data_IF_864534850792
#
_entry.id   IF_864534850792
#
_cell.length_a   1.000
_cell.length_b   1.000
_cell.length_c   1.000
_cell.angle_alpha   90.00
_cell.angle_beta   90.00
_cell.angle_gamma   90.00
#
_symmetry.space_group_name_H-M   'P 1'
#
loop_
_entity.id
_entity.type
_entity.pdbx_description
1 polymer ?
#
# COMPACT_ATOMS: atom_id res chain seq x y z
N UNK A 1 -23.66 -9.07 -26.22
CA UNK A 1 -22.71 -8.86 -25.72
C UNK A 1 -22.58 -9.07 -23.92
N UNK A 2 -21.47 -9.78 -24.52
CA UNK A 2 -21.05 -10.46 -22.96
C UNK A 2 -21.27 -9.87 -21.80
N UNK A 3 -22.16 -10.24 -20.61
CA UNK A 3 -22.10 -9.11 -19.45
C UNK A 3 -20.84 -8.67 -18.79
N UNK A 4 -21.16 -7.06 -18.47
CA UNK A 4 -20.06 -6.58 -17.79
C UNK A 4 -18.13 -6.63 -17.96
N UNK A 5 -18.14 -6.50 -19.23
CA UNK A 5 -17.04 -6.54 -20.45
C UNK A 5 -15.97 -5.65 -19.51
N UNK A 6 -16.29 -5.11 -19.05
CA UNK A 6 -15.04 -3.57 -18.39
C UNK A 6 -15.47 -3.69 -17.05
N UNK A 7 -14.48 -4.08 -16.60
CA UNK A 7 -14.25 -4.38 -15.12
C UNK A 7 -13.56 -3.08 -14.13
N UNK A 8 -13.75 -2.89 -13.60
CA UNK A 8 -12.94 -1.20 -12.57
C UNK A 8 -12.44 -1.83 -11.64
N UNK A 9 -11.06 -1.55 -11.20
CA UNK A 9 -10.88 -2.00 -10.20
C UNK A 9 -10.26 -0.69 -9.03
N UNK A 10 -10.50 0.65 -9.86
CA UNK A 10 -11.13 1.83 -8.75
C UNK A 10 -12.39 2.22 -9.50
N UNK A 11 -13.24 1.91 -8.22
CA UNK A 11 -14.94 2.09 -9.04
C UNK A 11 -15.39 3.39 -9.16
N UNK A 12 -16.61 3.57 -9.74
CA UNK A 12 -16.89 4.59 -10.79
C UNK A 12 -17.39 5.37 -9.41
N UNK A 13 -17.93 4.89 -8.50
CA UNK A 13 -18.45 5.63 -7.41
C UNK A 13 -17.05 6.27 -6.07
N UNK A 14 -16.38 5.98 -6.16
CA UNK A 14 -15.11 6.66 -5.71
C UNK A 14 -14.38 7.65 -6.92
N UNK A 15 -14.05 7.62 -7.67
CA UNK A 15 -13.60 8.39 -9.26
C UNK A 15 -14.86 9.58 -8.77
N UNK A 16 -16.41 9.47 -8.35
CA UNK A 16 -17.14 10.44 -8.57
C UNK A 16 -16.92 11.70 -7.40
N UNK A 17 -16.17 10.91 -5.54
CA UNK A 17 -15.69 12.33 -4.86
C UNK A 17 -15.01 12.71 -5.28
N UNK A 18 -13.80 12.68 -6.47
CA UNK A 18 -12.94 13.31 -6.77
C UNK A 18 -13.39 14.24 -8.30
N UNK A 19 -14.30 14.28 -8.36
CA UNK A 19 -15.07 15.02 -9.73
C UNK A 19 -16.37 16.36 -9.05
N UNK A 20 -16.05 17.18 -10.29
CA UNK A 20 -16.86 18.52 -9.95
C UNK A 20 -18.18 18.19 -10.60
N UNK A 21 -18.24 17.74 -11.79
CA UNK A 21 -19.81 17.13 -12.38
C UNK A 21 -20.06 15.61 -12.72
N UNK A 22 -19.87 15.28 -11.48
CA UNK A 22 -19.77 13.34 -11.65
C UNK A 22 -19.37 12.96 -12.33
N UNK A 23 -18.83 13.31 -13.64
CA UNK A 23 -18.92 12.73 -15.12
C UNK A 23 -17.19 12.10 -15.38
N UNK A 24 -16.21 13.05 -14.97
CA UNK A 24 -15.44 13.26 -15.79
C UNK A 24 -14.51 13.65 -14.33
N UNK A 25 -13.13 13.57 -14.38
CA UNK A 25 -11.90 13.97 -13.42
C UNK A 25 -11.27 14.41 -14.23
N UNK A 26 -9.89 15.43 -13.55
CA UNK A 26 -8.81 15.74 -13.90
C UNK A 26 -7.85 14.61 -13.45
N UNK A 27 -6.91 14.43 -14.49
CA UNK A 27 -5.91 13.47 -14.17
C UNK A 27 -4.49 13.69 -14.39
N UNK A 28 -3.18 13.36 -13.72
CA UNK A 28 -1.85 13.31 -14.51
C UNK A 28 -1.23 11.85 -14.44
N UNK A 29 -0.61 11.51 -15.81
CA UNK A 29 0.11 10.63 -16.44
C UNK A 29 1.48 10.53 -15.50
N UNK A 30 1.33 9.56 -14.60
CA UNK A 30 2.89 9.59 -13.97
C UNK A 30 4.39 9.67 -14.51
N UNK A 31 3.94 9.04 -15.60
CA UNK A 31 5.15 8.85 -16.57
C UNK A 31 5.65 9.88 -17.65
N UNK A 32 4.26 10.43 -17.94
CA UNK A 32 4.68 11.15 -19.41
C UNK A 32 4.65 12.58 -19.27
N UNK A 33 4.80 13.04 -17.98
CA UNK A 33 4.43 14.85 -17.46
C UNK A 33 3.39 15.54 -18.35
N UNK A 34 2.26 14.64 -18.01
CA UNK A 34 1.22 14.87 -19.48
C UNK A 34 0.04 15.31 -18.12
N UNK A 35 -1.15 16.08 -18.29
CA UNK A 35 -2.15 16.54 -18.01
C UNK A 35 -2.98 16.32 -18.89
N UNK A 36 -4.23 15.86 -17.79
CA UNK A 36 -5.47 15.90 -18.70
C UNK A 36 -6.74 15.94 -18.14
N UNK A 37 -7.26 17.61 -18.39
CA UNK A 37 -8.29 18.20 -17.28
C UNK A 37 -9.35 17.08 -17.49
N UNK A 38 -10.06 16.50 -18.35
CA UNK A 38 -11.22 16.37 -18.32
C UNK A 38 -11.33 14.42 -19.27
N UNK A 39 -10.71 13.93 -18.16
CA UNK A 39 -11.43 12.32 -18.51
C UNK A 39 -12.34 11.69 -17.92
N UNK A 40 -12.41 11.27 -18.65
CA UNK A 40 -14.32 10.19 -18.65
C UNK A 40 -14.50 8.81 -17.11
N UNK A 41 -14.85 9.20 -16.58
CA UNK A 41 -14.87 8.62 -15.22
C UNK A 41 -15.27 6.71 -15.84
N UNK A 42 -15.94 6.41 -16.50
CA UNK A 42 -16.24 5.07 -17.27
C UNK A 42 -14.91 4.66 -18.06
N UNK A 43 -14.25 5.34 -18.39
CA UNK A 43 -12.83 4.72 -19.13
C UNK A 43 -11.91 5.01 -18.53
N UNK A 44 -11.51 5.00 -16.72
CA UNK A 44 -10.57 5.17 -16.14
C UNK A 44 -10.34 3.99 -15.24
N UNK A 45 -9.13 3.68 -14.96
CA UNK A 45 -9.32 2.93 -13.91
C UNK A 45 -10.06 0.98 -14.09
N UNK A 46 -10.22 0.64 -15.49
CA UNK A 46 -10.45 -0.62 -15.91
C UNK A 46 -9.81 -1.47 -16.92
N UNK A 47 -10.00 -3.13 -16.81
CA UNK A 47 -9.73 -3.49 -18.21
C UNK A 47 -10.79 -4.21 -18.30
N UNK A 48 -10.80 -4.84 -19.60
CA UNK A 48 -11.82 -5.64 -19.92
C UNK A 48 -11.61 -7.20 -19.05
N UNK A 49 -12.45 -8.00 -19.11
CA UNK A 49 -12.26 -9.15 -18.36
C UNK A 49 -11.38 -8.76 -17.01
N UNK A 50 -10.86 -8.04 -16.25
CA UNK A 50 -9.75 -7.47 -15.34
C UNK A 50 -9.46 -9.06 -14.63
N UNK A 51 -11.00 -9.63 -13.38
CA UNK A 51 -11.43 -9.94 -12.74
C UNK A 51 -11.32 -11.49 -13.36
N UNK A 52 -11.50 -11.76 -14.63
CA UNK A 52 -12.08 -12.91 -15.38
C UNK A 52 -13.21 -12.81 -16.26
N UNK A 53 -13.30 -13.91 -17.12
CA UNK A 53 -14.56 -13.72 -17.85
C UNK A 53 -15.66 -14.32 -17.04
N UNK A 54 -16.06 -14.82 -16.20
CA UNK A 54 -17.03 -14.89 -15.19
C UNK A 54 -17.34 -13.78 -14.60
N UNK A 55 -18.63 -13.07 -14.64
CA UNK A 55 -19.41 -12.13 -13.44
C UNK A 55 -18.98 -11.88 -12.49
N UNK A 56 -18.74 -13.35 -11.65
CA UNK A 56 -18.83 -13.77 -10.55
C UNK A 56 -18.07 -13.15 -9.73
N UNK A 57 -17.09 -12.24 -9.68
CA UNK A 57 -16.26 -11.79 -8.87
C UNK A 57 -16.99 -10.26 -9.13
N UNK A 58 -16.74 -9.65 -10.62
CA UNK A 58 -17.57 -8.41 -10.24
C UNK A 58 -18.96 -8.32 -10.04
N UNK A 59 -19.62 -9.40 -10.05
CA UNK A 59 -20.63 -9.15 -9.16
C UNK A 59 -21.09 -9.50 -7.96
N UNK A 60 -19.76 -10.10 -6.97
CA UNK A 60 -19.40 -9.63 -5.50
C UNK A 60 -19.09 -8.54 -4.97
N UNK A 61 -18.19 -8.03 -6.21
CA UNK A 61 -17.48 -6.76 -5.64
C UNK A 61 -18.48 -4.96 -5.90
N UNK A 62 -19.34 -5.45 -6.75
CA UNK A 62 -20.40 -4.51 -6.58
C UNK A 62 -21.63 -5.11 -5.90
N UNK A 63 -21.72 -5.99 -4.79
CA UNK A 63 -22.12 -5.96 -3.61
C UNK A 63 -21.51 -5.87 -2.50
N UNK A 64 -20.49 -5.45 -2.07
CA UNK A 64 -19.54 -4.48 -1.52
C UNK A 64 -19.74 -3.65 -1.66
N UNK A 65 -19.64 -2.96 -2.92
CA UNK A 65 -19.93 -1.40 -3.47
C UNK A 65 -20.88 -0.81 -2.53
N UNK A 66 -22.14 -1.64 -3.16
CA UNK A 66 -23.65 -0.89 -2.90
C UNK A 66 -23.33 -1.01 -1.04
N UNK A 67 -22.80 -1.76 -0.25
CA UNK A 67 -23.03 -1.91 1.03
C UNK A 67 -22.06 -0.30 1.50
N UNK A 68 -21.09 -0.42 1.12
CA UNK A 68 -20.19 0.61 1.90
C UNK A 68 -20.63 2.17 0.85
N UNK A 69 -21.05 2.13 -0.26
CA UNK A 69 -21.17 3.73 -0.78
C UNK A 69 -21.73 4.44 0.21
N UNK A 70 -23.15 4.35 0.44
CA UNK A 70 -24.11 4.98 1.82
C UNK A 70 -23.40 5.68 2.63
N UNK A 71 -22.56 4.29 3.31
CA UNK A 71 -21.25 5.14 4.69
C UNK A 71 -20.17 5.70 4.16
N UNK A 72 -19.30 5.67 3.23
CA UNK A 72 -18.94 6.82 2.81
C UNK A 72 -19.27 7.79 2.62
N UNK A 73 -20.89 7.91 1.84
CA UNK A 73 -21.34 9.30 1.88
C UNK A 73 -21.94 10.09 3.50
N UNK A 74 -22.20 8.93 4.02
CA UNK A 74 -22.43 9.54 5.48
C UNK A 74 -21.04 10.33 6.02
N UNK A 75 -19.99 9.62 5.60
CA UNK A 75 -18.48 9.79 6.38
C UNK A 75 -17.90 11.26 5.71
N UNK A 76 -18.84 11.59 4.33
CA UNK A 76 -18.36 12.41 3.67
C UNK A 76 -19.03 13.35 4.21
N UNK A 77 -19.93 13.37 4.78
CA UNK A 77 -21.02 14.79 4.50
C UNK A 77 -21.21 14.96 6.19
N UNK A 78 -21.20 14.03 6.91
CA UNK A 78 -20.83 14.49 8.79
C UNK A 78 -19.73 14.89 9.08
N UNK A 79 -18.30 14.50 8.50
CA UNK A 79 -17.16 14.25 9.01
C UNK A 79 -16.86 13.42 10.40
N UNK A 80 -17.78 12.40 10.87
CA UNK A 80 -17.42 11.60 11.56
C UNK A 80 -16.89 10.08 11.07
N UNK A 81 -16.05 9.49 11.51
CA UNK A 81 -15.86 8.01 11.49
C UNK A 81 -16.94 7.17 12.52
N UNK A 82 -17.38 5.99 11.82
CA UNK A 82 -18.43 4.91 12.29
C UNK A 82 -17.52 4.96 13.99
N UNK A 83 -18.36 4.29 14.27
CA UNK A 83 -18.14 4.15 16.18
C UNK A 83 -16.77 2.79 16.23
N UNK A 84 -15.85 2.95 17.11
CA UNK A 84 -15.15 1.61 17.01
C UNK A 84 -15.40 0.01 17.06
N UNK A 85 -15.51 -0.66 15.70
CA UNK A 85 -16.06 -2.07 16.50
C UNK A 85 -17.30 -2.09 16.16
N UNK A 86 -18.13 -0.83 15.38
CA UNK A 86 -19.32 -1.82 14.77
C UNK A 86 -19.01 -2.22 13.74
N UNK A 87 -19.99 -2.34 12.91
CA UNK A 87 -20.16 -3.30 11.93
C UNK A 87 -20.27 -2.43 10.56
N UNK A 88 -20.31 -1.16 10.46
CA UNK A 88 -19.90 -0.28 9.81
C UNK A 88 -18.09 0.37 9.77
N UNK A 89 -17.66 0.37 10.85
CA UNK A 89 -16.02 0.23 11.20
C UNK A 89 -15.41 -1.33 10.17
N UNK A 90 -16.03 -2.23 10.81
CA UNK A 90 -15.53 -3.15 10.18
C UNK A 90 -15.71 -3.12 8.38
N UNK A 91 -17.03 -2.75 7.72
CA UNK A 91 -17.31 -2.80 6.65
C UNK A 91 -16.11 -1.87 5.91
N UNK A 92 -16.10 -0.87 6.55
CA UNK A 92 -15.12 0.54 6.07
C UNK A 92 -13.60 -0.21 5.91
N UNK A 93 -13.23 -0.74 7.09
CA UNK A 93 -11.66 -1.42 7.15
C UNK A 93 -11.33 -2.61 6.18
N UNK A 94 -12.64 -3.33 5.86
CA UNK A 94 -13.01 -4.49 4.57
C UNK A 94 -12.88 -3.97 3.52
N UNK A 95 -13.39 -2.83 3.29
CA UNK A 95 -13.89 -2.15 1.74
C UNK A 95 -12.24 -1.59 1.58
N UNK A 96 -11.83 -0.87 2.38
CA UNK A 96 -10.50 0.02 2.08
C UNK A 96 -9.12 -1.19 1.77
N UNK A 97 -9.09 -2.11 2.45
CA UNK A 97 -7.93 -3.42 2.41
C UNK A 97 -8.71 -4.30 0.57
N UNK A 98 -9.30 -4.51 0.50
CA UNK A 98 -9.87 -4.88 -0.77
C UNK A 98 -9.89 -3.96 -2.13
N UNK A 99 -10.06 -2.91 -1.97
CA UNK A 99 -9.54 -2.22 -2.47
C UNK A 99 -7.96 -1.80 -2.97
N UNK A 100 -7.40 -1.95 -1.77
CA UNK A 100 -6.01 -2.51 -1.81
C UNK A 100 -5.15 -3.31 -2.46
N UNK A 101 -6.05 -4.48 -2.72
CA UNK A 101 -5.71 -5.57 -3.07
C UNK A 101 -5.77 -6.04 -4.31
N UNK A 102 -7.24 -5.34 -5.19
CA UNK A 102 -7.60 -5.12 -6.53
C UNK A 102 -7.24 -4.55 -7.77
N UNK A 103 -6.38 -3.98 -7.63
CA UNK A 103 -5.73 -2.97 -8.32
C UNK A 103 -4.54 -3.51 -9.15
N UNK A 104 -4.65 -2.41 -10.33
CA UNK A 104 -3.39 -3.36 -11.28
C UNK A 104 -2.32 -3.60 -11.08
N UNK A 105 -1.52 -2.48 -10.58
CA UNK A 105 -0.45 -2.85 -9.36
C UNK A 105 -0.13 -4.21 -8.25
N UNK A 106 -1.67 -4.05 -7.79
CA UNK A 106 -1.58 -5.55 -6.89
C UNK A 106 -0.89 -6.83 -7.60
N UNK A 107 -2.06 -6.83 -8.85
CA UNK A 107 -1.34 -7.98 -9.98
C UNK A 107 -0.27 -8.02 -10.42
N UNK A 108 0.29 -6.92 -10.91
CA UNK A 108 1.96 -6.77 -11.53
C UNK A 108 3.03 -7.15 -10.13
N UNK A 109 2.42 -6.36 -8.89
CA UNK A 109 3.18 -7.10 -7.53
C UNK A 109 3.31 -8.55 -7.71
N UNK A 110 2.17 -9.25 -7.78
CA UNK A 110 1.98 -10.83 -7.53
C UNK A 110 2.78 -11.34 -8.56
N UNK A 111 2.70 -11.23 -9.74
CA UNK A 111 3.39 -11.76 -11.07
C UNK A 111 4.84 -11.74 -10.44
N UNK A 112 5.35 -10.68 -10.66
CA UNK A 112 6.96 -10.32 -10.30
C UNK A 112 7.39 -11.24 -9.07
N UNK A 113 6.47 -11.48 -7.98
CA UNK A 113 6.35 -12.02 -6.76
C UNK A 113 7.02 -13.28 -7.38
N UNK A 114 5.77 -13.82 -8.15
CA UNK A 114 6.16 -15.10 -8.65
C UNK A 114 7.01 -15.79 -9.41
N UNK A 115 7.75 -15.14 -10.67
CA UNK A 115 8.42 -14.93 -11.75
C UNK A 115 9.62 -15.11 -10.74
N UNK A 116 9.82 -14.22 -9.79
CA UNK A 116 11.31 -13.93 -8.44
C UNK A 116 11.71 -14.92 -8.22
N UNK A 117 9.86 -15.81 -7.89
CA UNK A 117 10.09 -17.43 -6.72
C UNK A 117 10.63 -17.86 -7.68
N UNK A 118 10.11 -18.46 -9.08
CA UNK A 118 10.46 -19.18 -10.03
C UNK A 118 11.87 -19.15 -10.20
N UNK A 119 12.65 -17.81 -10.51
CA UNK A 119 13.70 -17.79 -11.03
C UNK A 119 14.79 -18.23 -9.88
N UNK A 120 14.21 -17.87 -8.62
CA UNK A 120 15.08 -17.92 -7.37
C UNK A 120 15.14 -19.49 -7.41
N UNK A 121 14.27 -20.14 -7.40
CA UNK A 121 13.95 -22.14 -6.85
C UNK A 121 15.18 -22.56 -8.45
N UNK A 122 15.02 -21.38 -9.77
CA UNK A 122 15.44 -22.40 -10.86
C UNK A 122 16.76 -22.53 -10.40
N UNK A 123 17.79 -21.73 -10.29
CA UNK A 123 19.50 -21.27 -9.97
C UNK A 123 19.89 -22.79 -8.85
N UNK A 124 18.74 -23.50 -8.11
CA UNK A 124 19.34 -24.28 -7.42
C UNK A 124 19.27 -25.33 -7.65
N UNK A 125 18.36 -26.21 -8.78
CA UNK A 125 17.87 -26.67 -9.82
C UNK A 125 16.92 -27.10 -10.58
N UNK A 126 16.79 -28.04 -11.36
CA UNK A 126 15.26 -28.15 -12.14
C UNK A 126 14.31 -28.62 -10.85
N UNK A 127 13.34 -27.52 -10.88
CA UNK A 127 11.81 -28.26 -10.97
C UNK A 127 11.36 -28.67 -11.38
N UNK A 128 11.31 -29.73 -10.26
CA UNK A 128 10.57 -31.16 -11.05
C UNK A 128 9.25 -31.97 -9.65
N UNK A 129 8.43 -32.65 -10.09
CA UNK A 129 7.79 -33.24 -9.46
C UNK A 129 6.53 -32.07 -8.64
N UNK A 130 6.24 -32.67 -7.61
CA UNK A 130 5.21 -31.60 -6.89
C UNK A 130 5.44 -30.32 -6.61
N UNK A 131 6.97 -29.50 -6.58
CA UNK A 131 7.40 -28.69 -6.29
C UNK A 131 7.35 -27.51 -7.18
N UNK A 132 7.17 -28.47 -9.12
CA UNK A 132 6.87 -27.85 -10.00
C UNK A 132 4.86 -27.33 -10.09
N UNK A 133 4.72 -28.45 -9.86
CA UNK A 133 2.99 -27.86 -9.08
C UNK A 133 2.75 -26.90 -8.30
N UNK A 134 3.21 -26.74 -7.20
CA UNK A 134 3.42 -26.02 -6.51
C UNK A 134 3.99 -24.18 -6.81
N UNK A 135 4.79 -24.50 -7.42
CA UNK A 135 5.05 -23.14 -8.17
C UNK A 135 4.15 -22.64 -9.30
N UNK A 136 3.60 -23.51 -9.83
CA UNK A 136 2.49 -22.72 -11.01
C UNK A 136 1.71 -21.75 -10.09
N UNK A 137 0.99 -20.57 -10.77
CA UNK A 137 0.39 -19.90 -10.34
C UNK A 137 -1.04 -20.71 -9.95
N UNK A 138 -1.43 -20.19 -8.94
CA UNK A 138 -3.13 -21.15 -8.41
C UNK A 138 -4.16 -20.17 -8.77
N UNK A 139 -3.87 -19.57 -9.91
CA UNK A 139 -5.29 -19.05 -10.73
C UNK A 139 -4.30 -18.46 -11.85
N UNK A 140 -4.62 -18.69 -12.86
CA UNK A 140 -4.57 -18.06 -14.70
C UNK A 140 -5.31 -16.19 -14.51
N UNK A 141 -5.14 -16.16 -13.30
CA UNK A 141 -5.38 -14.40 -13.35
C UNK A 141 -4.78 -13.72 -11.84
N UNK A 142 -3.85 -12.99 -12.12
CA UNK A 142 -2.84 -12.43 -10.96
C UNK A 142 -3.54 -11.69 -9.90
N UNK A 143 -4.52 -11.03 -10.33
CA UNK A 143 -5.65 -10.38 -9.36
C UNK A 143 -6.16 -11.28 -8.35
N UNK A 144 -6.57 -12.19 -8.98
CA UNK A 144 -7.46 -12.62 -7.67
C UNK A 144 -6.30 -13.33 -6.39
N UNK A 145 -5.30 -13.65 -6.79
CA UNK A 145 -4.14 -13.77 -5.28
C UNK A 145 -4.86 -12.73 -4.47
N UNK A 146 -3.81 -11.61 -4.41
CA UNK A 146 -4.35 -9.83 -3.62
C UNK A 146 -5.73 -9.69 -3.24
N UNK A 147 -6.39 -9.88 -4.23
CA UNK A 147 -8.05 -9.72 -3.47
C UNK A 147 -8.23 -10.89 -2.73
N UNK A 148 -7.98 -11.91 -2.94
CA UNK A 148 -8.57 -13.40 -2.07
C UNK A 148 -7.97 -13.02 -0.92
N UNK A 149 -6.12 -12.38 -0.97
CA UNK A 149 -6.08 -12.34 0.37
C UNK A 149 -6.03 -11.04 1.11
N UNK A 150 -6.92 -9.75 0.78
CA UNK A 150 -7.21 -8.84 1.12
C UNK A 150 -8.51 -9.27 2.19
N UNK A 151 -9.36 -9.78 1.37
CA UNK A 151 -10.45 -10.53 2.07
C UNK A 151 -10.51 -10.92 3.54
N UNK A 152 -9.00 -11.67 3.35
CA UNK A 152 -8.37 -12.19 4.69
C UNK A 152 -7.94 -11.58 5.71
N UNK A 153 -7.18 -10.82 5.36
CA UNK A 153 -6.15 -10.44 6.10
C UNK A 153 -6.28 -8.86 6.62
N UNK A 154 -7.54 -7.99 6.22
CA UNK A 154 -7.94 -7.17 6.58
C UNK A 154 -8.69 -7.05 8.23
N UNK A 155 -8.68 -8.17 9.30
CA UNK A 155 -8.66 -8.08 9.88
C UNK A 155 -7.03 -7.57 10.78
N UNK A 156 -5.94 -7.42 10.08
CA UNK A 156 -4.99 -6.83 10.75
C UNK A 156 -5.17 -5.37 10.66
N UNK A 157 -6.03 -4.81 10.21
CA UNK A 157 -6.71 -3.63 10.53
C UNK A 157 -7.07 -3.23 11.76
N UNK A 158 -7.56 -4.42 12.33
CA UNK A 158 -8.91 -3.87 13.59
C UNK A 158 -8.50 -3.88 14.73
N UNK A 159 -7.06 -3.64 14.50
CA UNK A 159 -6.46 -3.02 16.22
C UNK A 159 -6.10 -1.61 15.65
N UNK A 160 -5.70 -1.56 14.79
CA UNK A 160 -5.32 0.25 14.60
C UNK A 160 -6.24 1.00 14.72
N UNK A 161 -5.71 2.28 15.45
CA UNK A 161 -6.84 3.25 15.62
C UNK A 161 -6.64 3.88 14.33
N UNK A 162 -7.96 4.83 14.42
CA UNK A 162 -8.78 5.75 13.14
C UNK A 162 -8.53 6.96 12.94
N UNK A 163 -8.74 7.99 12.13
CA UNK A 163 -8.81 8.92 11.96
C UNK A 163 -9.37 10.10 10.74
N UNK A 164 -10.39 10.77 11.02
CA UNK A 164 -10.38 11.12 10.03
C UNK A 164 -9.69 12.56 9.30
N UNK A 165 -8.77 12.77 8.71
CA UNK A 165 -7.63 14.02 8.26
C UNK A 165 -8.81 14.86 7.29
N UNK A 166 -9.31 16.27 7.99
CA UNK A 166 -10.13 16.98 7.32
C UNK A 166 -9.39 18.29 6.55
N UNK A 167 -8.83 18.16 5.47
CA UNK A 167 -7.63 19.12 5.16
C UNK A 167 -8.86 20.71 4.73
N UNK A 168 -8.21 21.92 5.58
CA UNK A 168 -8.55 22.77 5.83
C UNK A 168 -7.48 24.28 5.17
N UNK A 169 -6.64 23.05 4.25
CA UNK A 169 -5.18 24.40 3.54
C UNK A 169 -6.46 24.42 2.15
N UNK A 170 -5.47 25.24 1.19
CA UNK A 170 -6.43 26.02 -0.08
C UNK A 170 -6.04 25.00 -1.35
N UNK A 171 -4.93 24.01 -0.90
CA UNK A 171 -4.78 23.01 -2.35
C UNK A 171 -6.00 21.74 -1.66
N UNK A 172 -6.04 20.75 -2.41
CA UNK A 172 -6.51 19.43 -2.39
C UNK A 172 -5.70 18.68 -2.29
N UNK A 173 -6.52 17.56 -1.49
CA UNK A 173 -6.39 16.01 -1.28
C UNK A 173 -5.99 14.91 -2.86
N UNK A 174 -5.05 14.52 -3.31
CA UNK A 174 -5.18 13.96 -4.56
C UNK A 174 -5.49 12.19 -4.14
N UNK A 175 -5.85 11.48 -5.32
CA UNK A 175 -5.80 10.34 -5.24
C UNK A 175 -5.02 9.35 -6.23
N UNK A 176 -5.56 7.65 -6.55
CA UNK A 176 -4.44 7.80 -8.06
C UNK A 176 -5.41 6.03 -8.32
N UNK A 177 -4.54 5.56 -9.25
CA UNK A 177 -5.59 4.23 -9.58
C UNK A 177 -4.47 3.35 -8.52
N UNK A 178 -3.72 3.32 -7.57
CA UNK A 178 -4.03 2.86 -6.20
C UNK A 178 -4.17 3.45 -4.90
N UNK A 179 -5.61 3.88 -4.85
CA UNK A 179 -6.02 5.06 -3.65
C UNK A 179 -5.48 4.44 -2.43
N UNK A 180 -5.32 3.22 -1.99
CA UNK A 180 -5.00 3.12 -0.84
C UNK A 180 -3.69 2.93 -0.67
N UNK A 181 -3.01 3.87 0.04
CA UNK A 181 -1.36 3.83 -0.13
C UNK A 181 -1.08 3.18 1.58
N UNK A 182 0.16 2.12 2.00
CA UNK A 182 0.48 1.74 3.42
C UNK A 182 1.79 2.74 3.50
N UNK A 183 2.27 2.79 4.52
CA UNK A 183 3.63 3.45 5.29
C UNK A 183 3.87 2.82 6.44
N UNK A 184 4.84 2.95 6.81
CA UNK A 184 5.45 2.49 7.99
C UNK A 184 6.70 3.83 8.53
N UNK A 185 6.67 4.66 9.06
CA UNK A 185 7.93 5.39 9.70
C UNK A 185 8.61 5.08 10.75
N UNK A 186 8.39 3.68 11.50
CA UNK A 186 8.71 3.30 12.68
C UNK A 186 9.66 2.21 12.05
N UNK A 187 9.71 2.07 10.42
CA UNK A 187 10.65 0.90 9.82
C UNK A 187 11.38 1.46 8.50
N UNK A 188 11.61 3.41 8.81
CA UNK A 188 12.10 3.76 7.70
C UNK A 188 13.75 3.09 7.98
N UNK A 189 14.41 3.07 8.94
CA UNK A 189 15.93 2.92 8.91
C UNK A 189 16.23 1.17 8.52
N UNK A 190 17.46 1.48 8.11
CA UNK A 190 18.35 1.15 6.65
C UNK A 190 18.32 -0.86 7.13
N UNK A 191 18.02 -1.06 8.40
CA UNK A 191 17.91 -2.42 8.44
C UNK A 191 16.75 -3.42 9.00
N UNK A 192 15.73 -2.55 9.37
CA UNK A 192 14.31 -3.18 8.95
C UNK A 192 13.77 -4.39 8.15
N UNK A 193 14.27 -5.54 7.93
CA UNK A 193 13.25 -6.38 6.71
C UNK A 193 12.38 -6.64 6.89
N UNK A 194 11.64 -6.20 6.30
CA UNK A 194 9.60 -6.31 6.10
C UNK A 194 9.49 -5.13 7.02
N UNK A 195 8.74 -4.42 6.23
CA UNK A 195 7.82 -3.03 6.39
C UNK A 195 6.38 -3.72 6.23
N UNK A 196 5.64 -5.35 6.22
CA UNK A 196 4.78 -5.79 6.12
C UNK A 196 3.46 -5.48 6.91
N UNK A 197 2.32 -5.60 6.11
CA UNK A 197 0.98 -5.49 7.08
C UNK A 197 0.90 -5.76 8.39
N UNK A 198 1.45 -6.83 8.82
CA UNK A 198 1.61 -7.24 10.32
C UNK A 198 2.86 -6.43 11.40
N UNK A 199 3.70 -5.77 10.75
CA UNK A 199 4.34 -4.88 11.23
C UNK A 199 4.00 -3.65 12.25
N UNK A 200 5.00 -3.27 13.70
CA UNK A 200 4.48 -2.33 14.35
C UNK A 200 4.35 -1.28 13.28
N UNK A 201 3.89 0.08 13.90
CA UNK A 201 4.00 1.18 13.07
C UNK A 201 3.40 1.44 12.15
N UNK A 202 2.73 0.66 11.05
CA UNK A 202 1.65 0.60 10.05
C UNK A 202 1.16 1.73 10.46
N UNK A 203 1.41 2.53 8.89
CA UNK A 203 -0.38 3.89 8.65
C UNK A 203 -0.68 3.22 7.38
N UNK A 204 -1.87 4.17 7.09
CA UNK A 204 -2.94 3.15 5.54
C UNK A 204 -3.42 4.76 5.52
N UNK A 205 -3.03 5.79 4.23
CA UNK A 205 -4.01 6.32 4.37
C UNK A 205 -5.06 6.03 2.43
N UNK A 206 -6.41 7.04 2.97
CA UNK A 206 -7.15 6.67 2.08
C UNK A 206 -8.06 7.81 1.72
N UNK A 207 -7.48 8.45 0.54
CA UNK A 207 -8.19 9.70 0.22
C UNK A 207 -9.76 9.38 -0.10
N UNK A 208 -10.85 10.09 1.08
CA UNK A 208 -12.17 9.89 0.58
C UNK A 208 -12.67 10.60 -0.61
N UNK A 209 -12.23 11.77 -0.43
CA UNK A 209 -12.70 12.83 -1.66
C UNK A 209 -11.65 14.55 -1.13
N UNK A 210 -11.31 14.94 -2.16
CA UNK A 210 -10.25 16.32 -2.09
C UNK A 210 -10.00 17.05 -0.76
N UNK A 211 -11.07 16.97 0.15
CA UNK A 211 -10.76 17.32 1.86
C UNK A 211 -11.04 16.24 2.58
N UNK A 212 -10.59 15.02 2.41
CA UNK A 212 -10.98 14.27 3.65
C UNK A 212 -10.11 13.11 3.08
N UNK A 213 -9.42 12.47 3.92
CA UNK A 213 -8.63 11.81 4.24
C UNK A 213 -8.94 10.55 5.31
N UNK A 214 -9.03 9.40 5.28
CA UNK A 214 -9.09 8.27 6.16
C UNK A 214 -7.93 8.00 6.24
N UNK A 215 -7.09 7.62 7.66
CA UNK A 215 -6.05 7.58 8.06
C UNK A 215 -6.64 6.49 9.60
N UNK A 216 -5.44 5.03 9.01
CA UNK A 216 -5.85 4.33 10.31
C UNK A 216 -3.76 4.51 10.35
N UNK A 217 -3.66 4.05 11.71
CA UNK A 217 -2.48 3.86 12.28
C UNK A 217 -2.27 3.02 13.49
N UNK A 218 -0.80 2.49 13.75
CA UNK A 218 -0.98 2.15 14.91
C UNK A 218 -0.47 2.90 16.08
N UNK A 219 -2.11 2.71 17.18
CA UNK A 219 -1.72 3.75 18.06
C UNK A 219 -0.75 3.85 19.61
N UNK A 220 -0.04 2.60 19.19
CA UNK A 220 1.06 1.99 20.08
C UNK A 220 2.67 2.55 19.91
N UNK A 221 2.06 2.70 18.40
CA UNK A 221 3.64 3.36 17.93
C UNK A 221 3.13 4.90 17.67
N UNK A 222 2.64 5.37 17.19
CA UNK A 222 2.12 6.97 16.98
C UNK A 222 1.13 7.42 18.23
N UNK A 223 1.79 8.73 18.27
CA UNK A 223 0.76 9.83 19.21
C UNK A 223 0.02 10.55 17.74
N UNK A 224 -1.12 10.78 17.95
CA UNK A 224 -1.76 11.28 16.73
C UNK A 224 -2.53 12.73 17.46
N UNK A 225 -2.27 13.85 17.14
CA UNK A 225 -2.95 15.14 17.72
C UNK A 225 -3.91 14.86 16.67
N UNK A 226 -5.57 15.08 17.44
CA UNK A 226 -6.80 15.10 16.94
C UNK A 226 -7.40 16.65 17.45
N UNK A 227 -8.41 17.42 16.94
CA UNK A 227 -9.15 18.37 16.91
C UNK A 227 -10.09 18.01 17.49
N UNK A 228 -10.99 17.35 17.19
CA UNK A 228 -12.34 16.98 17.56
C UNK A 228 -12.64 15.41 17.42
N UNK A 229 -12.70 14.40 18.32
CA UNK A 229 -12.90 13.43 18.42
C UNK A 229 -11.78 12.35 17.57
N UNK A 230 -12.74 11.60 17.14
CA UNK A 230 -11.39 10.98 15.74
C UNK A 230 -10.89 11.83 14.31
N UNK A 231 -11.22 13.52 14.45
CA UNK A 231 -11.10 14.44 13.55
C UNK A 231 -9.48 15.22 13.03
N UNK A 232 -8.62 14.93 12.41
CA UNK A 232 -7.54 15.97 12.20
C UNK A 232 -7.96 17.05 11.27
N UNK A 233 -7.65 18.73 11.70
CA UNK A 233 -8.05 19.54 10.81
C UNK A 233 -6.25 19.80 10.64
N UNK A 234 -5.97 19.19 9.49
CA UNK A 234 -5.13 20.09 8.31
C UNK A 234 -4.34 21.15 7.76
N UNK A 235 -3.95 22.05 8.35
CA UNK A 235 -3.89 23.29 8.33
C UNK A 235 -2.58 23.74 7.72
N UNK A 236 -1.33 22.78 7.70
CA UNK A 236 -0.13 23.33 7.18
C UNK A 236 0.10 22.38 5.42
N UNK A 237 0.11 23.65 4.44
CA UNK A 237 0.48 23.12 3.33
C UNK A 237 1.42 22.12 2.98
N UNK A 238 2.41 21.79 4.02
CA UNK A 238 3.72 20.36 4.17
C UNK A 238 2.95 19.40 4.16
N UNK A 239 2.04 19.45 5.34
CA UNK A 239 1.77 18.12 5.69
C UNK A 239 0.76 17.68 4.58
N UNK A 240 0.11 18.09 3.94
CA UNK A 240 -1.01 18.18 2.30
C UNK A 240 0.12 17.57 1.71
N UNK A 241 1.39 18.31 1.52
CA UNK A 241 2.65 18.25 0.16
C UNK A 241 2.56 16.88 0.04
N UNK A 242 3.18 16.06 1.31
CA UNK A 242 3.82 15.17 1.66
C UNK A 242 2.53 13.74 1.64
N UNK A 243 1.40 13.88 1.99
CA UNK A 243 0.33 12.95 1.51
C UNK A 243 -0.46 12.82 0.27
N UNK A 244 0.10 13.84 -0.75
CA UNK A 244 -0.38 14.43 -2.25
C UNK A 244 1.33 13.08 -2.88
N UNK A 245 2.33 13.50 -2.10
CA UNK A 245 3.61 12.46 -2.80
C UNK A 245 3.47 11.50 -2.43
N UNK A 246 2.56 10.71 -1.52
CA UNK A 246 2.41 9.27 -1.10
C UNK A 246 1.74 8.85 -2.25
N UNK A 247 0.59 9.64 -2.35
CA UNK A 247 -0.27 9.04 -3.51
C UNK A 247 0.68 8.83 -4.99
N UNK A 248 1.15 9.97 -5.25
CA UNK A 248 1.74 9.87 -6.45
C UNK A 248 3.12 8.92 -7.13
N UNK A 249 4.07 8.71 -5.13
CA UNK A 249 4.99 7.82 -5.60
C UNK A 249 4.30 6.04 -5.66
N UNK A 250 2.96 5.79 -5.25
CA UNK A 250 2.46 4.88 -4.70
C UNK A 250 1.35 4.49 -6.16
N UNK A 251 1.15 5.63 -6.91
CA UNK A 251 0.15 5.38 -8.05
C UNK A 251 1.13 4.34 -9.50
N UNK A 252 0.46 4.23 -10.07
CA UNK A 252 0.84 2.96 -10.99
C UNK A 252 1.06 3.78 -12.17
N UNK A 253 -0.01 4.17 -13.04
CA UNK A 253 -0.53 4.80 -14.15
C UNK A 253 -1.08 6.53 -13.98
N UNK A 254 -1.91 6.57 -13.31
CA UNK A 254 -2.76 7.81 -12.81
C UNK A 254 -2.68 8.54 -11.76
N UNK A 255 -2.49 9.94 -11.66
CA UNK A 255 -3.07 10.39 -9.85
C UNK A 255 -4.16 11.21 -10.56
N UNK A 256 -5.11 11.47 -9.81
CA UNK A 256 -6.42 11.56 -9.91
C UNK A 256 -6.47 12.59 -9.11
N UNK A 257 -6.37 14.45 -9.78
CA UNK A 257 -6.27 15.44 -9.08
C UNK A 257 -7.27 16.01 -8.37
N UNK A 258 -7.42 16.55 -7.54
CA UNK A 258 -9.19 17.56 -7.04
C UNK A 258 -9.53 18.28 -7.73
N UNK A 259 -10.82 18.80 -8.19
CA UNK A 259 -11.14 19.95 -9.18
C UNK A 259 -10.82 21.16 -8.99
N UNK A 260 -10.19 21.41 -7.95
CA UNK A 260 -9.54 22.94 -8.17
C UNK A 260 -8.22 22.58 -8.14
N UNK A 261 -7.35 21.74 -8.39
CA UNK A 261 -5.57 21.50 -8.52
C UNK A 261 -5.49 22.11 -10.07
N UNK A 262 -4.37 23.21 -10.48
CA UNK A 262 -4.16 23.48 -11.54
C UNK A 262 -3.23 22.62 -11.96
N UNK A 263 -3.12 22.56 -13.38
CA UNK A 263 -2.14 22.05 -14.22
C UNK A 263 -0.72 21.74 -13.75
N UNK A 264 -0.44 23.49 -13.57
CA UNK A 264 0.97 23.42 -12.41
C UNK A 264 1.01 23.00 -11.33
N UNK A 265 0.34 23.16 -10.65
CA UNK A 265 0.41 22.32 -9.07
C UNK A 265 0.34 20.67 -9.31
N UNK A 266 -0.16 20.52 -10.12
CA UNK A 266 -0.05 19.06 -10.73
C UNK A 266 1.09 18.43 -10.83
N UNK A 267 1.64 19.04 -12.04
CA UNK A 267 3.01 18.90 -12.37
C UNK A 267 4.06 19.06 -11.57
N UNK A 268 3.98 19.83 -10.50
CA UNK A 268 4.78 20.14 -10.05
C UNK A 268 5.41 18.88 -8.36
N UNK A 269 4.29 18.29 -8.22
CA UNK A 269 4.22 17.29 -7.70
C UNK A 269 4.81 15.76 -8.45
N UNK A 270 4.55 15.94 -9.64
CA UNK A 270 4.85 14.69 -10.62
C UNK A 270 6.47 14.95 -10.54
N UNK A 271 7.00 15.81 -10.69
CA UNK A 271 9.00 16.22 -10.78
C UNK A 271 8.98 15.95 -9.63
N UNK A 272 8.22 16.63 -8.20
CA UNK A 272 8.53 15.78 -6.83
C UNK A 272 9.07 14.42 -6.85
N UNK A 273 7.81 13.90 -7.30
CA UNK A 273 7.80 12.20 -6.79
C UNK A 273 8.61 11.75 -7.39
N UNK A 274 8.55 11.75 -8.89
CA UNK A 274 9.83 10.90 -9.72
C UNK A 274 11.24 10.68 -9.20
N UNK A 275 11.31 11.94 -8.47
CA UNK A 275 12.75 11.02 -7.70
C UNK A 275 12.74 9.93 -6.91
N UNK A 276 11.55 10.17 -6.02
CA UNK A 276 11.35 9.57 -4.73
C UNK A 276 10.79 7.99 -5.34
N UNK A 277 10.38 7.46 -6.24
CA UNK A 277 9.90 6.46 -7.08
C UNK A 277 10.82 5.49 -6.63
N UNK A 278 10.89 4.48 -5.77
CA UNK A 278 11.68 3.09 -5.42
C UNK A 278 11.45 2.60 -7.11
N UNK A 279 12.89 2.36 -7.88
CA UNK A 279 12.51 1.14 -9.00
C UNK A 279 11.46 0.00 -8.25
N UNK A 280 10.61 -0.28 -8.80
CA UNK A 280 9.61 -1.15 -8.43
C UNK A 280 10.44 -2.51 -8.54
N UNK A 281 10.98 -2.86 -7.71
CA UNK A 281 11.53 -4.16 -7.83
C UNK A 281 11.36 -4.57 -6.12
N UNK A 282 10.56 -5.55 -6.47
CA UNK A 282 10.80 -6.88 -5.41
C UNK A 282 12.12 -6.95 -5.18
N UNK A 283 12.30 -7.07 -3.92
CA UNK A 283 13.93 -7.73 -3.52
C UNK A 283 13.55 -8.91 -2.87
N UNK A 284 14.09 -9.92 -3.41
CA UNK A 284 14.25 -11.13 -2.73
C UNK A 284 15.26 -11.79 -1.85
N UNK A 285 15.40 -11.91 -0.77
CA UNK A 285 16.97 -12.49 0.06
C UNK A 285 16.70 -14.00 0.17
N UNK A 286 17.54 -14.47 0.02
CA UNK A 286 18.09 -15.86 0.40
C UNK A 286 18.49 -16.13 1.79
N UNK A 287 18.01 -16.36 2.07
CA UNK A 287 18.54 -16.73 3.51
C UNK A 287 18.98 -18.29 3.66
N UNK A 288 20.57 -18.62 4.55
CA UNK A 288 21.02 -19.80 4.16
C UNK A 288 21.29 -20.71 6.12
N UNK A 289 20.92 -21.72 5.92
CA UNK A 289 20.93 -22.52 7.49
C UNK A 289 22.14 -22.77 7.59
N UNK A 290 22.71 -21.92 8.73
CA UNK A 290 24.41 -22.39 8.78
C UNK A 290 24.26 -22.92 10.03
N UNK A 291 23.63 -24.15 9.97
CA UNK A 291 24.18 -25.46 11.11
C UNK A 291 23.58 -25.45 12.68
N UNK A 292 22.89 -24.20 13.11
CA UNK A 292 23.14 -23.85 14.10
C UNK A 292 21.31 -23.19 14.25
N UNK A 293 20.42 -23.62 14.30
CA UNK A 293 19.09 -23.50 13.54
C UNK A 293 18.79 -21.74 13.29
N UNK A 294 19.93 -20.95 12.75
CA UNK A 294 19.90 -19.72 12.23
C UNK A 294 20.51 -19.82 10.50
N UNK A 295 19.48 -18.70 10.20
CA UNK A 295 19.24 -18.39 8.78
C UNK A 295 20.28 -17.25 8.63
N UNK A 296 21.29 -17.14 7.60
CA UNK A 296 22.14 -15.99 7.41
C UNK A 296 21.82 -15.16 5.80
N UNK A 297 22.41 -14.51 5.39
CA UNK A 297 22.56 -13.98 4.05
C UNK A 297 23.39 -14.69 3.40
N UNK A 298 23.22 -14.29 1.88
CA UNK A 298 24.14 -15.16 1.17
C UNK A 298 25.96 -14.21 1.22
N UNK A 299 25.44 -12.94 1.41
CA UNK A 299 26.70 -12.17 1.59
C UNK A 299 27.38 -12.70 2.93
N UNK A 300 26.60 -13.06 3.97
CA UNK A 300 26.86 -13.34 5.09
C UNK A 300 28.00 -14.35 5.09
N UNK A 301 27.06 -15.90 4.13
CA UNK A 301 27.78 -16.41 3.91
C UNK A 301 29.10 -16.71 3.12
N UNK A 302 29.44 -16.26 2.13
CA UNK A 302 30.39 -15.93 1.41
C UNK A 302 31.34 -15.28 2.37
N UNK A 303 31.15 -14.14 2.93
CA UNK A 303 32.81 -13.37 3.87
C UNK A 303 32.74 -14.67 4.76
N UNK A 304 31.64 -15.40 5.45
CA UNK A 304 32.50 -16.29 6.62
C UNK A 304 33.00 -17.69 5.79
N UNK A 305 33.23 -17.65 4.22
CA UNK A 305 34.06 -19.04 3.85
C UNK A 305 32.66 -20.27 3.94
N UNK A 306 31.43 -20.10 4.06
CA UNK A 306 30.76 -21.33 4.10
C UNK A 306 30.34 -21.51 2.32
N UNK A 307 30.41 -22.99 2.32
CA UNK A 307 29.47 -23.52 1.03
C UNK A 307 28.05 -23.27 1.65
N UNK A 308 27.43 -22.44 0.55
CA UNK A 308 26.06 -22.19 0.60
C UNK A 308 25.51 -23.64 0.89
N UNK A 309 24.72 -24.07 1.60
CA UNK A 309 24.62 -25.48 1.98
C UNK A 309 23.23 -25.35 0.76
N UNK A 310 22.85 -26.37 -0.22
CA UNK A 310 21.88 -26.21 -1.03
C UNK A 310 20.63 -26.65 -0.57
N UNK A 311 20.71 -27.06 0.35
CA UNK A 311 19.20 -28.17 1.42
C UNK A 311 18.42 -27.27 1.79
N UNK A 312 18.94 -26.28 2.80
CA UNK A 312 18.08 -25.91 3.51
C UNK A 312 18.27 -23.88 3.64
N UNK A 313 16.82 -23.29 2.68
CA UNK A 313 16.88 -21.90 2.29
C UNK A 313 15.39 -21.53 2.78
N UNK A 314 15.53 -20.01 3.37
CA UNK A 314 14.08 -19.98 3.60
C UNK A 314 14.54 -18.28 2.37
N UNK A 315 13.23 -18.48 1.54
CA UNK A 315 12.86 -17.44 0.54
C UNK A 315 12.02 -16.12 1.57
N UNK A 316 13.14 -15.09 1.33
CA UNK A 316 11.94 -13.92 1.91
C UNK A 316 11.72 -12.52 0.66
N UNK A 317 10.62 -12.42 0.48
CA UNK A 317 10.06 -11.34 0.03
C UNK A 317 9.95 -10.14 0.66
N UNK A 318 10.41 -8.68 -0.02
CA UNK A 318 9.85 -8.15 1.04
C UNK A 318 9.52 -7.13 -0.23
N UNK A 319 8.14 -5.91 0.10
CA UNK A 319 8.24 -5.02 -0.55
C UNK A 319 9.13 -3.67 -0.48
N UNK A 320 9.45 -3.37 -1.52
CA UNK A 320 10.12 -1.60 -1.50
C UNK A 320 9.29 -0.96 -1.09
N UNK A 321 9.17 -0.19 0.09
CA UNK A 321 8.43 1.39 0.25
C UNK A 321 9.33 2.35 0.45
N UNK A 322 8.65 3.35 -0.17
CA UNK A 322 9.60 4.61 -0.52
C UNK A 322 9.87 4.83 1.13
N UNK A 323 11.34 5.52 1.17
CA UNK A 323 11.44 5.72 2.39
C UNK A 323 12.04 7.76 2.41
N UNK A 324 10.97 8.52 2.42
CA UNK A 324 10.80 9.66 2.18
C UNK A 324 11.04 10.45 3.40
N UNK A 325 11.03 10.01 4.87
CA UNK A 325 10.93 10.60 5.89
C UNK A 325 9.53 11.66 5.86
N UNK A 326 8.67 10.51 6.15
CA UNK A 326 7.07 11.19 6.14
C UNK A 326 7.16 11.98 7.25
N UNK A 327 7.46 13.13 7.57
CA UNK A 327 6.76 13.82 8.98
C UNK A 327 5.87 14.77 8.61
N UNK A 328 4.71 14.33 9.15
CA UNK A 328 3.63 14.87 9.36
C UNK A 328 3.46 15.69 10.79
N UNK A 329 3.30 16.73 10.92
CA UNK A 329 3.45 17.31 12.20
C UNK A 329 2.23 17.25 13.13
N UNK A 330 1.04 16.70 13.05
CA UNK A 330 0.03 16.09 13.51
C UNK A 330 0.48 14.94 14.34
N UNK A 331 1.62 14.01 13.63
CA UNK A 331 1.85 12.36 14.39
C UNK A 331 3.13 12.54 14.93
N UNK A 332 3.31 12.24 15.88
CA UNK A 332 4.50 12.11 16.78
C UNK A 332 4.99 10.36 17.14
N UNK A 333 6.29 10.02 17.03
CA UNK A 333 6.75 8.72 17.54
C UNK A 333 6.86 8.83 18.99
N UNK A 334 6.17 7.53 20.27
CA UNK A 334 6.09 7.53 21.34
C UNK A 334 7.48 7.37 21.65
N UNK A 335 8.03 7.97 22.74
CA UNK A 335 9.47 7.40 23.35
C UNK A 335 9.58 6.41 23.68
N UNK A 336 8.34 5.80 24.26
CA UNK A 336 8.44 4.10 24.31
C UNK A 336 8.99 3.08 23.04
N UNK A 337 8.38 3.50 21.85
CA UNK A 337 8.46 3.20 20.63
C UNK A 337 10.03 3.31 20.48
N UNK A 338 10.25 4.73 20.84
CA UNK A 338 12.09 5.32 20.12
C UNK A 338 13.29 3.90 21.00
N UNK A 339 12.56 4.34 22.28
CA UNK A 339 13.27 3.42 23.07
C UNK A 339 13.54 1.55 22.94
N UNK A 340 12.33 1.48 21.96
CA UNK A 340 12.22 -0.19 21.79
C UNK A 340 13.34 -0.08 20.14
N UNK A 341 13.11 0.68 19.46
CA UNK A 341 13.67 0.47 17.81
C UNK A 341 15.08 0.87 18.46
N UNK A 342 15.69 1.91 19.65
CA UNK A 342 17.04 1.78 19.44
C UNK A 342 17.32 0.73 20.76
N UNK A 343 16.87 -0.06 21.62
CA UNK A 343 17.14 -0.86 22.38
C UNK A 343 17.34 -2.27 21.30
N UNK A 344 16.95 -2.55 20.28
CA UNK A 344 16.65 -3.14 18.92
C UNK A 344 18.03 -3.09 18.12
N UNK A 345 18.30 -2.07 17.58
CA UNK A 345 19.57 -1.62 17.26
C UNK A 345 20.71 -1.46 17.78
N UNK A 346 20.77 -1.08 18.99
CA UNK A 346 21.81 -1.29 19.99
C UNK A 346 21.99 -3.13 20.45
N UNK A 347 20.99 -3.57 20.38
CA UNK A 347 20.53 -5.05 20.69
C UNK A 347 21.49 -5.71 18.99
N UNK A 348 21.24 -5.23 18.13
CA UNK A 348 21.62 -5.76 16.77
C UNK A 348 23.21 -5.44 16.72
N UNK A 349 23.74 -4.28 16.94
CA UNK A 349 24.79 -3.72 17.36
C UNK A 349 25.95 -4.51 17.72
N UNK A 350 25.85 -4.40 19.60
CA UNK A 350 26.15 -5.38 20.58
C UNK A 350 26.22 -7.01 19.76
N UNK A 351 25.24 -7.56 18.94
CA UNK A 351 25.72 -9.18 18.14
C UNK A 351 26.14 -8.88 17.47
N UNK A 352 26.36 -7.47 16.55
CA UNK A 352 28.03 -7.26 15.62
C UNK A 352 29.16 -7.07 16.32
N UNK A 353 29.01 -6.59 17.35
CA UNK A 353 30.52 -6.58 17.77
C UNK A 353 30.97 -7.50 18.60
N UNK A 354 30.15 -8.48 19.47
CA UNK A 354 30.45 -9.91 19.78
C UNK A 354 30.86 -10.97 18.40
N UNK A 355 30.73 -10.58 17.61
CA UNK A 355 30.54 -10.64 15.98
C UNK A 355 31.40 -11.02 15.09
N UNK A 356 32.52 -9.30 15.48
CA UNK A 356 33.31 -9.35 15.08
C UNK A 356 34.63 -9.33 15.78
N UNK A 357 34.61 -9.87 16.89
CA UNK A 357 35.63 -10.22 18.84
C UNK A 357 35.85 -11.43 18.33
N UNK A 358 35.08 -12.65 17.60
CA UNK A 358 35.23 -14.35 17.59
C UNK A 358 34.97 -14.68 15.89
#
# INVERSE_FOLDING_TARGET
>A
MPPKKKQHWVPQFYLRQFSADSKSVSLALVDQERFIPTASIPGQCYQDYFYGKTCEVEDRLHEIETEIAPLIHEICSTRRLPSRGSNDDALLRRYMWVQHGRTLEAAENTEAMQEQTVEEVSRFGEIRGPLAEQLQPSTDNPVLYPLSASLKNYVYLLDLDAALIANATESEFMTSDQPVVRYNKYCEAPHSAGRGLIRKGLMVFFPLTPRLTLFLFDSEIYKVERSDGARITLRKSGDLRQLNRLQWINATNVVIVGPQTSKGAALQYAEQARLDRPVKSMSVQSLFHAGSERFISEDEAKQRGFELPRRRQLLMHYDTFPSIDLDLSFVRMRMKALRGGKRMEERMRERRAAWLEA
#
